data_IF_460443037041
#
_entry.id   IF_460443037041
#
_cell.length_a   1.000
_cell.length_b   1.000
_cell.length_c   1.000
_cell.angle_alpha   90.00
_cell.angle_beta   90.00
_cell.angle_gamma   90.00
#
_symmetry.space_group_name_H-M   'P 1'
#
loop_
_entity.id
_entity.type
_entity.pdbx_description
1 polymer ?
#
# COMPACT_ATOMS: atom_id res chain seq x y z
N UNK A 1 -14.92 -47.92 -7.06
CA UNK A 1 -14.49 -47.64 -5.68
C UNK A 1 -13.45 -46.28 -5.44
N UNK A 2 -14.29 -45.26 -4.74
CA UNK A 2 -13.03 -44.58 -4.67
C UNK A 2 -12.53 -44.45 -3.80
N UNK A 3 -11.12 -44.44 -3.61
CA UNK A 3 -10.25 -44.62 -2.79
C UNK A 3 -10.03 -43.06 -1.86
N UNK A 4 -10.59 -43.63 -0.47
CA UNK A 4 -10.50 -43.02 0.78
C UNK A 4 -8.96 -41.61 0.42
N UNK A 5 -9.15 -40.81 0.28
CA UNK A 5 -7.92 -39.91 0.71
C UNK A 5 -7.33 -40.10 2.19
N UNK A 6 -5.61 -40.16 1.43
CA UNK A 6 -4.73 -40.28 2.30
C UNK A 6 -5.29 -39.73 3.89
N UNK A 7 -5.42 -39.70 4.79
CA UNK A 7 -5.27 -38.90 6.21
C UNK A 7 -4.42 -38.25 6.12
N UNK A 8 -4.35 -36.92 6.70
CA UNK A 8 -3.66 -35.40 6.73
C UNK A 8 -1.90 -36.34 8.05
N UNK A 9 -0.32 -35.99 7.36
CA UNK A 9 0.05 -36.14 7.50
C UNK A 9 0.17 -35.25 9.19
N UNK A 10 0.75 -36.25 10.37
CA UNK A 10 0.86 -35.81 11.69
C UNK A 10 2.07 -34.33 11.42
N UNK A 11 1.91 -33.17 12.26
CA UNK A 11 2.61 -32.10 11.77
C UNK A 11 3.96 -32.54 12.29
N UNK A 12 4.22 -33.71 12.95
CA UNK A 12 5.81 -33.86 13.44
C UNK A 12 6.54 -34.32 12.45
N UNK A 13 5.76 -34.93 11.51
CA UNK A 13 5.99 -35.74 9.84
C UNK A 13 6.69 -35.04 9.32
N UNK A 14 6.07 -33.79 8.97
CA UNK A 14 6.44 -32.60 7.82
C UNK A 14 7.72 -32.35 7.51
N UNK A 15 8.01 -33.04 6.54
CA UNK A 15 9.86 -33.17 6.36
C UNK A 15 10.90 -33.73 6.80
N UNK A 16 11.67 -33.73 6.24
CA UNK A 16 13.04 -34.53 6.82
C UNK A 16 12.81 -34.06 8.73
N UNK A 17 13.72 -35.19 9.22
CA UNK A 17 14.31 -34.73 10.81
C UNK A 17 15.22 -33.37 11.11
N UNK A 18 15.66 -33.62 10.11
CA UNK A 18 16.59 -31.95 10.12
C UNK A 18 15.81 -30.93 9.30
N UNK A 19 14.70 -30.86 8.84
CA UNK A 19 14.29 -29.45 7.53
C UNK A 19 13.35 -29.12 8.72
N UNK A 20 13.76 -27.51 8.69
CA UNK A 20 12.99 -26.74 9.64
C UNK A 20 11.30 -26.40 9.24
N UNK A 21 10.71 -26.38 10.22
CA UNK A 21 8.99 -26.24 9.97
C UNK A 21 8.67 -24.98 10.41
N UNK A 22 7.98 -24.46 9.33
CA UNK A 22 6.77 -23.15 9.30
C UNK A 22 5.84 -23.59 9.49
N UNK A 23 5.16 -22.20 10.57
CA UNK A 23 3.85 -22.28 10.35
C UNK A 23 2.67 -21.26 10.31
N UNK A 24 2.23 -21.29 9.29
CA UNK A 24 1.40 -20.12 8.64
C UNK A 24 0.18 -20.34 9.25
N UNK A 25 -0.91 -18.84 9.53
CA UNK A 25 -2.14 -18.63 10.50
C UNK A 25 -2.94 -18.19 9.35
N UNK A 26 -4.20 -19.34 9.21
CA UNK A 26 -5.44 -19.16 8.54
C UNK A 26 -6.50 -18.75 9.14
N UNK A 27 -6.35 -18.53 10.07
CA UNK A 27 -7.85 -17.81 11.22
C UNK A 27 -8.87 -17.40 10.54
N UNK A 28 -8.48 -16.51 9.67
CA UNK A 28 -9.21 -15.13 9.35
C UNK A 28 -9.47 -15.83 8.21
N UNK A 29 -9.24 -17.03 7.32
CA UNK A 29 -9.58 -17.69 6.06
C UNK A 29 -11.16 -18.83 6.38
N UNK A 30 -11.98 -18.46 5.10
CA UNK A 30 -13.24 -19.23 5.13
C UNK A 30 -12.87 -20.63 4.63
N UNK A 31 -13.57 -21.53 5.82
CA UNK A 31 -13.57 -23.37 4.98
C UNK A 31 -13.48 -23.89 3.93
N UNK A 32 -14.50 -22.58 2.91
CA UNK A 32 -13.99 -22.86 1.23
C UNK A 32 -12.62 -22.53 0.72
N UNK A 33 -12.02 -21.54 1.31
CA UNK A 33 -10.86 -20.97 0.87
C UNK A 33 -9.64 -21.92 1.66
N UNK A 34 -9.64 -22.46 2.89
CA UNK A 34 -8.80 -23.45 3.11
C UNK A 34 -8.76 -24.73 2.27
N UNK A 35 -9.79 -24.90 1.62
CA UNK A 35 -10.30 -26.23 1.40
C UNK A 35 -9.70 -26.19 0.09
N UNK A 36 -9.64 -25.36 -0.76
CA UNK A 36 -9.27 -24.81 -1.85
C UNK A 36 -7.34 -25.19 -1.73
N UNK A 37 -7.46 -24.05 -0.92
CA UNK A 37 -5.73 -24.13 -0.63
C UNK A 37 -5.24 -26.12 -0.03
N UNK A 38 -5.53 -26.22 0.53
CA UNK A 38 -5.60 -28.04 1.01
C UNK A 38 -5.03 -28.87 -0.63
N UNK A 39 -6.45 -28.43 -1.53
CA UNK A 39 -6.47 -29.25 -2.69
C UNK A 39 -5.26 -28.80 -3.93
N UNK A 40 -4.78 -27.51 -3.80
CA UNK A 40 -3.66 -26.74 -4.31
C UNK A 40 -2.43 -27.04 -3.85
N UNK A 41 -2.38 -27.64 -2.35
CA UNK A 41 -0.95 -28.01 -1.74
C UNK A 41 -0.80 -29.67 -2.22
N UNK A 42 -2.18 -30.46 -2.05
CA UNK A 42 -1.90 -31.67 -2.66
C UNK A 42 -1.82 -32.05 -4.28
N UNK A 43 -2.24 -30.78 -4.93
CA UNK A 43 -2.07 -30.93 -6.40
C UNK A 43 -0.67 -30.87 -7.19
N UNK A 44 0.38 -30.65 -5.61
CA UNK A 44 2.04 -29.64 -6.28
C UNK A 44 2.36 -30.99 -5.68
N UNK A 45 1.80 -31.85 -4.77
CA UNK A 45 2.64 -32.90 -3.81
C UNK A 45 3.07 -32.41 -2.78
N UNK A 46 3.01 -31.13 -1.97
CA UNK A 46 4.04 -30.76 -1.09
C UNK A 46 3.50 -31.23 -0.02
N UNK A 47 4.66 -31.61 0.70
CA UNK A 47 4.01 -32.14 1.85
C UNK A 47 3.78 -30.83 3.34
N UNK A 48 2.68 -31.42 4.10
CA UNK A 48 1.88 -30.00 4.62
C UNK A 48 0.84 -31.02 5.51
N UNK A 49 0.71 -30.61 7.19
CA UNK A 49 -0.11 -30.62 8.07
C UNK A 49 -1.05 -29.08 8.56
N UNK A 50 -1.95 -29.76 8.82
CA UNK A 50 -2.94 -29.08 9.48
C UNK A 50 -3.55 -29.15 11.07
N UNK A 51 -3.19 -27.99 11.83
CA UNK A 51 -3.35 -28.20 12.98
C UNK A 51 -4.20 -26.60 13.30
N UNK A 52 -5.45 -27.21 13.20
CA UNK A 52 -7.00 -26.33 13.34
C UNK A 52 -6.70 -25.46 12.12
N UNK A 53 -6.56 -23.74 12.07
CA UNK A 53 -6.33 -23.27 11.20
C UNK A 53 -4.95 -22.61 10.61
N UNK A 54 -4.34 -23.34 11.40
CA UNK A 54 -2.73 -23.45 11.33
C UNK A 54 -1.67 -24.64 10.22
N UNK A 55 -1.49 -23.64 9.18
CA UNK A 55 -0.75 -25.37 8.14
C UNK A 55 0.95 -25.31 8.67
N UNK A 56 0.87 -26.20 8.59
CA UNK A 56 2.50 -26.64 8.73
C UNK A 56 3.30 -27.41 8.15
N UNK A 57 4.40 -26.45 7.53
CA UNK A 57 4.56 -27.04 6.23
C UNK A 57 6.81 -26.80 6.24
N UNK A 58 7.59 -27.35 5.34
CA UNK A 58 8.81 -27.19 5.68
C UNK A 58 9.28 -25.95 4.96
N UNK A 59 10.53 -25.72 5.47
CA UNK A 59 10.95 -23.92 5.42
C UNK A 59 11.12 -24.05 3.98
N UNK A 60 12.06 -25.46 3.05
CA UNK A 60 12.43 -25.50 2.06
C UNK A 60 11.34 -25.74 0.57
N UNK A 61 9.78 -25.54 1.05
CA UNK A 61 8.73 -26.10 -0.06
C UNK A 61 8.30 -23.73 0.84
N UNK A 62 8.56 -23.72 0.84
CA UNK A 62 8.33 -22.36 1.44
C UNK A 62 7.27 -21.10 0.18
N UNK A 63 8.24 -21.21 -0.45
CA UNK A 63 8.13 -20.44 -1.88
C UNK A 63 6.97 -20.86 -2.51
N UNK A 64 6.55 -22.46 -2.63
CA UNK A 64 5.88 -23.18 -3.34
C UNK A 64 4.47 -23.14 -2.90
N UNK A 65 4.56 -23.03 -1.42
CA UNK A 65 3.37 -22.99 -0.51
C UNK A 65 2.79 -21.71 -0.79
N UNK A 66 3.49 -20.22 -0.83
CA UNK A 66 3.47 -18.64 -1.09
C UNK A 66 2.52 -18.74 -2.18
N UNK A 67 2.81 -19.21 -3.71
CA UNK A 67 2.74 -19.43 -4.64
C UNK A 67 1.04 -20.15 -4.68
N UNK A 68 0.89 -21.21 -4.04
CA UNK A 68 -0.16 -21.87 -3.55
C UNK A 68 -1.59 -20.89 -2.54
N UNK A 69 -0.68 -20.22 -2.02
CA UNK A 69 -1.87 -19.05 -1.16
C UNK A 69 -2.27 -17.84 -2.47
N UNK A 70 -0.92 -17.10 -2.94
CA UNK A 70 -1.16 -16.19 -3.91
C UNK A 70 -2.73 -16.96 -4.38
N UNK A 71 -2.03 -18.53 -5.38
CA UNK A 71 -3.31 -18.53 -6.78
C UNK A 71 -4.74 -18.66 -5.63
N UNK A 72 -4.94 -19.22 -4.56
CA UNK A 72 -5.98 -19.21 -4.08
C UNK A 72 -6.74 -18.06 -3.75
N UNK A 73 -6.09 -17.08 -3.71
CA UNK A 73 -6.60 -15.83 -3.37
C UNK A 73 -6.91 -15.10 -4.58
N UNK A 74 -5.69 -15.01 -5.83
CA UNK A 74 -6.35 -14.87 -7.08
C UNK A 74 -7.83 -15.60 -7.31
N UNK A 75 -7.53 -16.77 -7.04
CA UNK A 75 -8.90 -17.11 -7.63
C UNK A 75 -10.81 -17.02 -7.12
N UNK A 76 -10.29 -16.01 -5.94
CA UNK A 76 -11.10 -15.20 -5.03
C UNK A 76 -11.60 -14.11 -5.89
N UNK A 77 -10.69 -13.32 -6.34
CA UNK A 77 -11.15 -12.15 -6.71
C UNK A 77 -12.00 -11.82 -7.83
N UNK A 78 -12.56 -10.88 -8.09
CA UNK A 78 -13.66 -10.83 -9.14
C UNK A 78 -13.04 -10.65 -10.26
N UNK A 79 -13.34 -11.65 -10.83
CA UNK A 79 -12.44 -12.19 -12.22
C UNK A 79 -13.52 -11.66 -13.26
N UNK A 80 -12.96 -10.16 -14.46
CA UNK A 80 -13.59 -9.89 -14.92
C UNK A 80 -14.19 -10.73 -16.45
N UNK A 81 -15.17 -10.56 -17.00
CA UNK A 81 -16.24 -11.54 -18.35
C UNK A 81 -15.74 -10.52 -19.36
N UNK A 82 -14.17 -11.55 -19.91
CA UNK A 82 -14.09 -10.83 -21.20
C UNK A 82 -15.14 -11.01 -22.70
N UNK A 83 -15.96 -12.18 -22.15
CA UNK A 83 -17.56 -12.00 -23.04
C UNK A 83 -18.44 -10.62 -22.70
N UNK A 84 -18.10 -10.09 -22.06
CA UNK A 84 -19.44 -8.79 -21.62
C UNK A 84 -18.47 -7.61 -22.13
N UNK A 85 -19.19 -6.32 -22.48
CA UNK A 85 -18.56 -4.95 -23.44
C UNK A 85 -17.86 -5.08 -22.07
N UNK A 86 -16.61 -4.22 -22.24
CA UNK A 86 -15.81 -3.68 -20.68
C UNK A 86 -15.40 -2.02 -21.19
N UNK A 87 -15.29 -1.23 -20.33
CA UNK A 87 -14.65 0.26 -20.12
C UNK A 87 -13.19 0.29 -19.56
N UNK A 88 -12.66 0.97 -20.58
CA UNK A 88 -11.04 1.22 -20.14
C UNK A 88 -10.40 2.07 -19.62
N UNK A 89 -10.29 2.64 -18.51
CA UNK A 89 -9.30 3.56 -17.94
C UNK A 89 -8.03 3.51 -17.96
N UNK A 90 -7.69 4.78 -18.17
CA UNK A 90 -5.97 5.15 -18.30
C UNK A 90 -5.01 5.61 -17.10
N UNK A 91 -4.82 4.64 -16.73
CA UNK A 91 -4.02 4.93 -15.07
C UNK A 91 -2.57 5.42 -15.16
N UNK A 92 -1.64 5.86 -16.54
CA UNK A 92 -0.21 6.00 -17.02
C UNK A 92 0.01 7.39 -16.04
N UNK A 93 -1.14 8.63 -15.39
CA UNK A 93 -0.49 9.54 -14.73
C UNK A 93 -0.96 9.48 -13.58
N UNK A 94 -0.89 8.09 -13.04
CA UNK A 94 -1.46 7.72 -11.38
C UNK A 94 0.14 7.39 -10.78
N UNK A 95 0.46 7.65 -9.83
CA UNK A 95 1.68 7.09 -9.00
C UNK A 95 0.82 5.81 -8.75
N UNK A 96 2.31 4.62 -8.08
CA UNK A 96 1.92 3.77 -7.59
C UNK A 96 1.32 3.79 -6.74
N UNK A 97 1.32 4.23 -5.35
CA UNK A 97 0.46 4.46 -4.86
C UNK A 97 -0.83 4.71 -4.82
N UNK A 98 -1.30 5.93 -5.62
CA UNK A 98 -2.59 6.46 -6.17
C UNK A 98 -3.26 5.08 -6.99
N UNK A 99 -2.59 4.37 -8.32
CA UNK A 99 -2.61 3.04 -8.66
C UNK A 99 -3.39 1.81 -7.26
N UNK A 100 -2.32 1.32 -6.42
CA UNK A 100 -2.59 0.64 -5.22
C UNK A 100 -3.56 1.17 -4.69
N UNK A 101 -4.35 2.02 -4.34
CA UNK A 101 -5.67 2.83 -3.69
C UNK A 101 -6.06 2.39 -4.28
N UNK A 102 -6.27 2.86 -5.90
CA UNK A 102 -7.22 2.65 -6.99
C UNK A 102 -7.88 0.75 -6.85
N UNK A 103 -7.07 0.22 -6.62
CA UNK A 103 -6.71 -1.22 -7.24
C UNK A 103 -7.92 -1.83 -5.72
N UNK A 104 -6.96 -1.25 -4.62
CA UNK A 104 -7.50 -2.15 -3.17
C UNK A 104 -9.09 -1.47 -3.10
N UNK A 105 -9.76 -0.05 -3.56
CA UNK A 105 -11.14 0.45 -3.46
C UNK A 105 -11.38 -0.73 -4.05
N UNK A 106 -11.56 -1.37 -5.49
CA UNK A 106 -12.16 -2.29 -6.43
C UNK A 106 -12.19 -3.76 -5.68
N UNK A 107 -11.30 -3.80 -5.21
CA UNK A 107 -11.16 -4.84 -4.56
C UNK A 107 -12.29 -5.06 -3.10
N UNK A 108 -12.16 -4.00 -2.44
CA UNK A 108 -12.96 -4.27 -1.83
C UNK A 108 -14.72 -3.53 -1.54
N UNK A 109 -14.91 -2.96 -3.26
CA UNK A 109 -16.74 -3.15 -3.45
C UNK A 109 -16.79 -4.33 -4.38
N UNK A 110 -15.65 -5.25 -4.36
CA UNK A 110 -16.17 -6.48 -5.20
C UNK A 110 -16.53 -5.88 -6.71
N UNK A 111 -15.88 -5.31 -7.36
CA UNK A 111 -15.57 -4.70 -8.70
C UNK A 111 -14.69 -5.52 -9.32
N UNK A 112 -15.38 -6.71 -10.54
CA UNK A 112 -14.26 -7.43 -11.39
C UNK A 112 -13.46 -6.21 -12.43
N UNK A 113 -12.32 -6.83 -12.43
CA UNK A 113 -11.28 -5.74 -12.77
C UNK A 113 -9.86 -6.90 -13.27
N UNK A 114 -9.13 -6.28 -14.39
CA UNK A 114 -8.19 -6.45 -14.83
C UNK A 114 -7.30 -5.37 -15.73
N UNK A 115 -5.74 -5.12 -15.27
CA UNK A 115 -4.52 -4.98 -15.35
C UNK A 115 -4.33 -4.95 -17.05
N UNK A 116 -3.90 -4.06 -17.94
CA UNK A 116 -3.83 -4.71 -19.06
C UNK A 116 -2.40 -4.53 -19.12
N UNK A 117 -1.46 -4.66 -19.96
CA UNK A 117 0.21 -5.27 -20.49
C UNK A 117 0.69 -3.24 -20.25
N UNK A 118 -0.22 -2.20 -20.76
CA UNK A 118 -0.01 -1.19 -20.63
C UNK A 118 -0.14 -0.17 -19.68
N UNK A 119 -1.00 -0.48 -18.60
CA UNK A 119 -0.99 -0.28 -16.82
C UNK A 119 -2.71 0.19 -17.27
N UNK A 120 -3.62 0.03 -18.15
CA UNK A 120 -4.72 0.90 -18.31
C UNK A 120 -5.71 -0.41 -17.41
N UNK A 121 -6.86 -0.11 -17.01
CA UNK A 121 -7.98 -1.06 -15.85
C UNK A 121 -9.23 -0.87 -16.58
N UNK A 122 -8.99 -2.18 -16.99
CA UNK A 122 -10.48 -2.50 -17.39
C UNK A 122 -11.38 -2.80 -16.59
N UNK A 123 -12.73 -2.55 -16.58
CA UNK A 123 -13.87 -3.03 -15.40
C UNK A 123 -14.95 -3.38 -16.88
N UNK A 124 -15.91 -4.23 -15.81
CA UNK A 124 -17.35 -4.53 -17.48
C UNK A 124 -18.38 -3.18 -17.52
N UNK A 125 -18.54 -2.82 -18.44
CA UNK A 125 -19.59 -1.58 -18.88
C UNK A 125 -20.50 -1.23 -17.87
N UNK A 126 -21.25 -2.47 -17.06
CA UNK A 126 -22.19 -2.47 -16.23
C UNK A 126 -21.67 -1.92 -14.53
N UNK A 127 -20.61 -2.29 -14.25
CA UNK A 127 -19.73 -1.26 -13.34
C UNK A 127 -19.15 -0.15 -13.73
N UNK A 128 -19.31 0.62 -14.70
CA UNK A 128 -18.60 2.17 -14.85
C UNK A 128 -19.12 2.75 -14.04
N UNK A 129 -20.56 3.23 -13.82
CA UNK A 129 -20.61 4.15 -13.21
C UNK A 129 -20.73 3.69 -11.17
N UNK A 130 -20.14 3.14 -10.96
CA UNK A 130 -19.54 2.58 -9.82
C UNK A 130 -18.68 2.82 -9.58
N UNK A 131 -17.51 2.77 -10.40
CA UNK A 131 -15.98 3.07 -10.91
C UNK A 131 -15.50 4.61 -11.27
N UNK A 132 -16.74 5.12 -12.12
CA UNK A 132 -16.65 6.69 -11.67
C UNK A 132 -17.04 6.86 -10.52
N UNK A 133 -17.92 6.47 -9.89
CA UNK A 133 -18.05 7.35 -8.32
C UNK A 133 -16.72 7.11 -7.47
N UNK A 134 -16.32 5.61 -7.52
CA UNK A 134 -15.03 5.45 -6.52
C UNK A 134 -13.60 6.66 -7.53
N UNK A 135 -13.70 6.72 -8.58
CA UNK A 135 -12.86 8.14 -9.09
C UNK A 135 -13.15 9.38 -7.99
N UNK A 136 -14.32 9.63 -8.88
CA UNK A 136 -15.06 10.89 -7.81
C UNK A 136 -14.72 10.93 -6.40
N UNK A 137 -14.43 9.68 -5.86
CA UNK A 137 -14.45 9.55 -4.30
C UNK A 137 -13.41 9.92 -3.77
N UNK A 138 -12.29 9.44 -4.22
CA UNK A 138 -10.83 9.06 -4.29
C UNK A 138 -10.15 10.41 -4.47
N UNK A 139 -10.55 11.49 -5.96
CA UNK A 139 -10.32 12.68 -5.95
C UNK A 139 -10.82 13.71 -4.92
N UNK A 140 -12.38 13.56 -4.61
CA UNK A 140 -12.75 14.33 -3.22
C UNK A 140 -12.56 13.78 -2.09
N UNK A 141 -11.73 12.91 -1.78
CA UNK A 141 -11.03 12.66 -0.48
C UNK A 141 -8.76 13.03 -0.42
N UNK A 142 -9.15 13.09 -1.44
CA UNK A 142 -7.67 13.97 -1.69
C UNK A 142 -7.59 15.58 -2.13
N UNK A 143 -8.99 15.66 -2.37
CA UNK A 143 -9.47 17.43 -1.89
C UNK A 143 -9.80 17.63 -0.43
N UNK A 144 -10.33 16.62 -0.11
CA UNK A 144 -11.03 16.86 1.30
C UNK A 144 -9.78 17.19 2.77
N UNK A 145 -8.68 17.34 2.44
CA UNK A 145 -7.82 17.97 3.21
C UNK A 145 -8.07 19.70 3.59
N UNK A 146 -8.66 19.70 4.51
CA UNK A 146 -8.85 20.80 5.30
C UNK A 146 -7.74 21.69 5.55
N UNK A 147 -7.27 23.06 5.13
CA UNK A 147 -6.33 24.09 5.53
C UNK A 147 -6.68 24.24 6.89
N UNK A 148 -5.52 24.79 7.38
CA UNK A 148 -5.54 24.96 8.97
C UNK A 148 -6.34 26.29 9.30
N UNK A 149 -7.02 26.79 10.58
CA UNK A 149 -7.56 27.93 10.90
C UNK A 149 -6.89 29.36 10.66
N UNK A 150 -5.34 29.11 10.28
CA UNK A 150 -4.74 30.02 10.12
C UNK A 150 -3.74 30.73 11.87
N UNK A 151 -2.58 31.11 11.49
CA UNK A 151 -2.16 31.19 12.73
C UNK A 151 -1.70 32.65 12.27
N UNK A 152 -1.91 33.53 14.03
CA UNK A 152 -1.90 35.04 13.65
C UNK A 152 -0.29 35.50 14.36
N UNK A 153 -0.18 36.23 13.04
CA UNK A 153 1.87 36.49 12.88
C UNK A 153 2.71 36.04 12.58
N UNK A 154 2.11 34.80 12.05
CA UNK A 154 3.18 33.77 11.29
C UNK A 154 3.07 34.15 9.55
N UNK A 155 3.88 34.18 8.93
CA UNK A 155 4.33 34.65 7.67
C UNK A 155 4.03 33.17 7.14
N UNK A 156 3.52 32.55 5.98
CA UNK A 156 3.53 31.78 5.12
C UNK A 156 4.70 31.55 4.81
N UNK A 157 5.52 32.39 4.16
CA UNK A 157 6.76 32.14 3.17
C UNK A 157 7.96 32.02 4.14
N UNK A 158 7.92 32.25 5.42
CA UNK A 158 9.15 32.13 6.10
C UNK A 158 9.13 30.07 6.84
N UNK A 159 7.47 30.33 7.35
CA UNK A 159 7.17 28.65 7.64
C UNK A 159 7.62 27.75 6.29
N UNK A 160 7.02 28.17 4.92
CA UNK A 160 7.69 27.80 3.18
C UNK A 160 9.44 27.29 3.01
N UNK A 161 9.75 28.48 3.76
CA UNK A 161 11.68 28.32 3.70
C UNK A 161 11.89 27.57 4.75
N UNK A 162 11.93 27.55 5.70
CA UNK A 162 12.08 26.75 6.84
C UNK A 162 12.21 24.82 7.01
N UNK A 163 10.74 24.75 5.72
CA UNK A 163 10.73 23.43 4.76
C UNK A 163 11.40 23.13 4.47
N UNK A 164 11.61 24.06 3.27
CA UNK A 164 12.77 24.09 2.44
C UNK A 164 14.32 23.81 2.99
N UNK A 165 14.69 24.52 3.51
CA UNK A 165 16.34 24.20 4.10
C UNK A 165 15.77 23.60 5.30
N UNK A 166 15.38 22.71 6.00
CA UNK A 166 15.34 21.80 6.51
C UNK A 166 15.10 20.20 5.70
N UNK A 167 14.45 20.28 4.88
CA UNK A 167 14.03 19.08 3.70
C UNK A 167 15.63 18.98 3.06
N UNK A 168 15.94 20.35 2.72
CA UNK A 168 17.28 20.24 1.76
C UNK A 168 18.87 19.22 2.68
N UNK A 169 18.61 20.21 3.97
CA UNK A 169 19.63 19.35 4.88
C UNK A 169 19.21 17.53 4.84
N UNK A 170 17.83 17.43 5.62
CA UNK A 170 17.39 15.77 5.79
C UNK A 170 17.71 14.74 4.53
N UNK A 171 17.71 15.89 3.31
CA UNK A 171 17.75 14.39 2.47
C UNK A 171 19.40 14.19 2.03
N UNK A 172 20.27 15.17 2.15
CA UNK A 172 21.88 14.70 2.77
C UNK A 172 22.20 13.76 3.76
N UNK A 173 21.17 14.50 4.79
CA UNK A 173 21.60 13.68 6.35
C UNK A 173 20.73 14.00 7.14
N UNK A 174 19.96 12.71 7.12
CA UNK A 174 18.54 12.28 8.17
C UNK A 174 18.46 12.19 9.32
N UNK A 175 19.63 11.98 10.01
CA UNK A 175 20.30 12.12 11.32
C UNK A 175 20.72 13.15 11.60
N UNK A 176 20.54 14.60 11.00
CA UNK A 176 21.23 15.93 11.32
C UNK A 176 19.94 16.05 12.14
N UNK A 177 20.19 15.98 13.41
CA UNK A 177 19.12 16.35 14.98
C UNK A 177 18.64 17.87 14.75
N UNK A 178 19.26 18.57 14.31
CA UNK A 178 18.94 20.19 13.85
C UNK A 178 17.57 20.30 13.27
N UNK A 179 18.29 19.73 11.94
CA UNK A 179 17.19 19.37 10.60
C UNK A 179 16.09 18.87 10.87
N UNK A 180 16.13 18.04 11.88
CA UNK A 180 14.83 17.19 12.44
C UNK A 180 13.92 18.19 13.24
N UNK A 181 14.45 18.62 13.83
CA UNK A 181 14.05 20.10 15.64
C UNK A 181 13.45 20.70 14.22
N UNK A 182 13.79 21.89 13.41
CA UNK A 182 13.88 22.74 12.72
C UNK A 182 12.50 22.48 11.74
N UNK A 183 12.51 20.91 10.92
CA UNK A 183 11.27 20.51 10.43
C UNK A 183 10.22 20.69 11.05
N UNK A 184 10.73 19.55 12.07
CA UNK A 184 9.50 19.30 13.01
C UNK A 184 8.43 20.68 13.31
N UNK A 185 9.24 21.67 13.83
CA UNK A 185 8.53 22.76 14.19
C UNK A 185 7.83 23.56 12.90
N UNK A 186 8.67 23.34 12.02
CA UNK A 186 8.09 24.33 10.66
C UNK A 186 6.95 23.34 9.78
N UNK A 187 6.56 21.97 10.48
CA UNK A 187 5.68 20.74 10.12
C UNK A 187 4.60 21.10 11.00
N UNK A 188 4.29 21.68 12.01
CA UNK A 188 3.50 21.78 13.41
C UNK A 188 2.92 23.33 12.89
N UNK A 189 3.60 24.36 12.66
CA UNK A 189 3.28 25.34 11.71
C UNK A 189 2.17 25.33 10.56
N UNK A 190 2.86 24.53 9.38
CA UNK A 190 2.84 25.04 8.29
C UNK A 190 0.90 23.99 8.34
N UNK A 191 0.99 23.19 9.22
CA UNK A 191 -0.69 22.37 9.17
C UNK A 191 -1.72 23.27 9.61
N UNK A 192 -1.19 24.42 10.33
CA UNK A 192 -2.49 25.23 11.27
C UNK A 192 -2.44 26.10 10.12
N UNK A 193 -1.83 26.82 9.00
CA UNK A 193 -2.00 27.70 8.24
C UNK A 193 -3.23 27.39 7.76
N UNK A 194 -3.54 28.63 7.28
CA UNK A 194 -5.01 28.20 6.41
C UNK A 194 -4.45 28.31 4.84
N UNK A 195 -5.19 28.61 3.38
CA UNK A 195 -4.79 28.47 2.33
C UNK A 195 -4.11 30.33 2.20
N UNK A 196 -2.87 30.59 1.62
CA UNK A 196 -1.97 31.80 2.20
C UNK A 196 -2.47 32.25 0.62
N UNK A 197 -2.76 33.76 0.33
CA UNK A 197 -3.64 34.38 -0.61
C UNK A 197 -2.32 34.10 -2.09
N UNK A 198 -2.25 33.74 -3.18
CA UNK A 198 -2.02 33.98 -4.23
C UNK A 198 -1.06 31.99 -4.47
N UNK A 199 -1.42 31.14 -3.85
CA UNK A 199 -1.30 29.80 -3.46
C UNK A 199 -2.26 28.85 -3.60
N UNK A 200 -2.00 28.33 -5.19
CA UNK A 200 -3.39 26.92 -5.62
C UNK A 200 -3.65 26.19 -4.52
N UNK A 201 -4.61 25.69 -4.46
CA UNK A 201 -5.50 25.06 -3.21
C UNK A 201 -4.68 23.47 -3.33
N UNK A 202 -4.62 23.10 -4.60
CA UNK A 202 -4.06 21.74 -4.61
C UNK A 202 -2.41 21.99 -4.74
N UNK A 203 -1.52 22.66 -4.65
CA UNK A 203 -0.07 22.92 -4.53
C UNK A 203 -0.13 22.81 -3.09
N UNK A 204 -1.02 23.51 -2.19
CA UNK A 204 -0.65 23.79 -0.52
C UNK A 204 -1.22 22.48 -0.21
N UNK A 205 -2.30 21.67 -0.87
CA UNK A 205 -2.55 20.30 0.18
C UNK A 205 -1.42 19.39 -0.47
N UNK A 206 -0.91 19.26 -1.81
CA UNK A 206 0.14 18.35 -2.09
C UNK A 206 1.66 18.67 -1.22
N UNK A 207 1.95 20.13 -0.88
CA UNK A 207 3.04 20.08 -0.15
C UNK A 207 2.66 19.61 1.41
N UNK A 208 1.32 20.07 1.87
CA UNK A 208 1.05 19.51 3.12
C UNK A 208 1.20 17.68 3.53
N UNK A 209 0.99 17.22 2.66
CA UNK A 209 1.07 15.68 2.17
C UNK A 209 2.41 15.36 1.83
N UNK A 210 2.94 15.92 1.27
CA UNK A 210 5.01 15.69 1.24
C UNK A 210 5.64 15.89 2.66
N UNK A 211 5.17 17.13 3.22
CA UNK A 211 5.64 17.44 4.69
C UNK A 211 5.29 16.41 5.93
N UNK A 212 3.89 15.69 5.70
CA UNK A 212 3.58 14.93 6.22
C UNK A 212 4.20 13.37 6.17
N UNK A 213 4.34 13.18 5.12
CA UNK A 213 5.09 11.98 4.68
C UNK A 213 6.94 12.09 5.21
N UNK A 214 7.49 12.90 4.89
CA UNK A 214 8.72 12.85 5.71
C UNK A 214 8.11 12.94 7.69
N UNK A 215 7.47 13.65 7.74
CA UNK A 215 7.17 13.61 9.36
C UNK A 215 7.01 12.35 9.96
N UNK A 216 6.34 11.16 9.22
CA UNK A 216 5.88 10.39 8.94
C UNK A 216 6.83 8.79 9.43
N UNK A 217 7.89 9.35 8.07
CA UNK A 217 9.22 8.67 7.77
C UNK A 217 10.41 8.70 8.73
N UNK A 218 10.61 10.24 9.28
CA UNK A 218 11.28 10.67 10.31
C UNK A 218 10.90 10.09 11.63
N UNK A 219 9.71 9.53 12.40
CA UNK A 219 8.82 9.10 13.21
C UNK A 219 9.40 7.39 13.14
N UNK A 220 8.87 6.93 11.84
CA UNK A 220 9.29 5.33 11.61
C UNK A 220 10.39 4.99 12.86
N UNK A 221 10.30 4.03 13.60
CA UNK A 221 11.40 2.97 14.28
C UNK A 221 10.70 1.59 13.43
N UNK A 222 11.77 0.58 13.50
CA UNK A 222 12.97 0.30 14.28
C UNK A 222 14.30 -0.32 13.58
N UNK A 223 13.80 -0.45 12.03
CA UNK A 223 15.02 -0.18 10.77
C UNK A 223 15.73 1.14 10.98
N UNK A 224 17.06 0.86 11.44
CA UNK A 224 17.45 2.50 10.46
C UNK A 224 17.96 2.16 9.10
N UNK A 225 17.92 1.44 8.18
CA UNK A 225 18.36 1.22 6.80
C UNK A 225 17.21 1.48 5.63
N UNK A 226 16.35 0.72 6.33
CA UNK A 226 14.59 1.34 5.38
C UNK A 226 14.40 2.34 5.76
N UNK A 227 14.21 3.07 7.24
CA UNK A 227 13.44 4.59 7.62
C UNK A 227 14.52 5.64 7.01
N UNK A 228 15.59 5.37 6.90
CA UNK A 228 16.53 6.31 6.30
C UNK A 228 16.23 6.34 4.84
N UNK A 229 16.32 5.47 4.23
CA UNK A 229 15.74 5.33 2.97
C UNK A 229 14.56 6.08 2.54
N UNK A 230 13.38 5.62 3.22
CA UNK A 230 12.55 6.47 3.02
C UNK A 230 12.46 7.64 3.54
N UNK A 231 13.02 8.25 4.40
CA UNK A 231 13.16 9.54 4.67
C UNK A 231 14.01 10.16 3.62
N UNK A 232 14.90 9.77 3.17
CA UNK A 232 15.66 10.48 2.32
C UNK A 232 14.82 10.77 0.74
N UNK A 233 14.02 9.51 0.81
CA UNK A 233 13.24 10.41 -0.65
C UNK A 233 11.99 11.12 -0.18
N UNK A 234 11.85 10.67 0.97
CA UNK A 234 10.57 11.85 1.35
C UNK A 234 10.69 13.20 1.66
N UNK A 235 12.31 13.11 2.73
CA UNK A 235 13.26 14.94 2.09
C UNK A 235 13.26 15.57 0.91
N UNK A 236 13.61 14.98 -0.47
CA UNK A 236 13.55 14.79 -1.82
C UNK A 236 12.39 15.64 -1.88
N UNK A 237 11.29 14.92 -1.97
CA UNK A 237 9.91 14.71 -3.11
C UNK A 237 9.23 16.02 -2.31
N UNK A 238 9.56 16.78 -1.00
CA UNK A 238 9.31 18.24 -0.33
C UNK A 238 9.86 18.68 -0.64
N UNK A 239 11.32 18.86 -1.18
CA UNK A 239 12.34 19.84 -1.15
C UNK A 239 12.64 20.55 -3.07
N UNK A 240 11.75 19.37 -3.99
CA UNK A 240 11.63 19.54 -5.21
C UNK A 240 10.20 20.11 -5.53
N UNK A 241 9.23 20.00 -4.58
CA UNK A 241 7.82 20.34 -4.72
C UNK A 241 8.09 22.06 -4.41
N UNK A 242 8.91 22.52 -3.11
CA UNK A 242 8.72 23.40 -2.64
C UNK A 242 9.80 24.64 -3.76
N UNK A 243 10.52 23.97 -4.40
CA UNK A 243 11.77 24.72 -5.42
C UNK A 243 10.67 25.33 -6.47
N UNK A 244 9.60 24.29 -6.80
CA UNK A 244 9.10 24.35 -8.34
C UNK A 244 8.14 26.10 -8.06
N UNK A 245 7.68 26.61 -6.53
CA UNK A 245 7.22 27.75 -6.26
C UNK A 245 7.81 28.82 -5.84
N UNK A 246 9.49 28.59 -5.01
CA UNK A 246 10.15 29.60 -4.70
C UNK A 246 10.95 30.32 -5.59
#
# INVERSE_FOLDING_TARGET
MATFASPPQPAEEVGGPDDEQLAYEFHEWSYDARSRLEAALRTQELEHAWLGPTLIMCERDEEAVDQAVESVLREQLPKLDKSLPAVVYELRDFDDAHKANVLSELLSEGIAHEVDYAGNLEVAEADEEAVDALFDRLTSAASERQFGPGLPGVEPYQVLEALFFSADRLRRNTSDSKAVEDFALAHEQVVQLSLPWGYEPDFWRAMLDAADSLREALVAGPDPVEGDAAAEHAARALRELLRRYM
#
